data_IF_444657596049
#
_entry.id   IF_444657596049
#
_cell.length_a   1.000
_cell.length_b   1.000
_cell.length_c   1.000
_cell.angle_alpha   90.00
_cell.angle_beta   90.00
_cell.angle_gamma   90.00
#
_symmetry.space_group_name_H-M   'P 1'
#
loop_
_entity.id
_entity.type
_entity.pdbx_description
1 polymer ?
#
# COMPACT_ATOMS: atom_id res chain seq x y z
N UNK A 1 -13.13 9.40 -23.14
CA UNK A 1 -11.68 9.24 -22.48
C UNK A 1 -12.29 7.43 -21.70
N UNK A 2 -11.02 6.07 -22.07
CA UNK A 2 -11.12 5.25 -21.62
C UNK A 2 -11.33 5.63 -19.69
N UNK A 3 -12.28 4.50 -19.13
CA UNK A 3 -12.05 4.89 -18.23
C UNK A 3 -11.82 3.19 -17.28
N UNK A 4 -11.43 3.55 -16.05
CA UNK A 4 -10.91 2.59 -14.82
C UNK A 4 -11.93 2.26 -14.12
N UNK A 5 -12.69 1.59 -13.81
CA UNK A 5 -13.06 1.04 -12.42
C UNK A 5 -12.21 0.45 -11.66
N UNK A 6 -12.05 0.75 -10.67
CA UNK A 6 -11.68 0.37 -9.16
C UNK A 6 -12.32 -0.70 -8.54
N UNK A 7 -11.58 -1.79 -7.87
CA UNK A 7 -12.69 -2.72 -6.44
C UNK A 7 -10.97 -2.52 -5.55
N UNK A 8 -11.31 -1.82 -4.44
CA UNK A 8 -11.07 -1.86 -3.33
C UNK A 8 -11.40 -2.94 -2.27
N UNK A 9 -10.14 -3.87 -1.87
CA UNK A 9 -9.97 -4.57 -1.24
C UNK A 9 -9.84 -4.54 0.08
N UNK A 10 -10.32 -4.25 1.14
CA UNK A 10 -10.12 -3.87 2.50
C UNK A 10 -10.29 -2.25 2.66
N UNK A 11 -11.47 -1.81 3.84
CA UNK A 11 -11.50 -0.26 3.94
C UNK A 11 -11.18 -0.45 5.81
N UNK A 12 -10.49 -0.73 6.02
CA UNK A 12 -9.88 -0.23 7.31
C UNK A 12 -9.58 1.14 7.11
N UNK A 13 -7.89 2.00 8.00
CA UNK A 13 -7.87 3.40 7.94
C UNK A 13 -7.74 4.03 6.67
N UNK A 14 -6.73 2.89 5.91
CA UNK A 14 -5.67 3.18 4.78
C UNK A 14 -6.69 3.10 3.03
N UNK A 15 -7.74 2.16 3.59
CA UNK A 15 -8.53 1.90 2.42
C UNK A 15 -9.48 2.38 2.49
N UNK A 16 -10.12 3.16 3.70
CA UNK A 16 -11.23 4.12 3.85
C UNK A 16 -10.65 5.71 3.32
N UNK A 17 -9.63 6.02 4.18
CA UNK A 17 -9.10 7.27 3.09
C UNK A 17 -8.99 7.24 1.78
N UNK A 18 -8.54 6.01 1.03
CA UNK A 18 -8.00 6.16 -0.45
C UNK A 18 -9.17 5.88 -1.10
N UNK A 19 -10.68 5.04 -0.03
CA UNK A 19 -11.98 5.53 -0.88
C UNK A 19 -12.45 6.69 -0.96
N UNK A 20 -12.09 7.59 0.16
CA UNK A 20 -12.89 9.10 0.41
C UNK A 20 -11.82 9.86 -0.78
N UNK A 21 -10.59 9.92 -1.36
CA UNK A 21 -9.81 10.74 -1.94
C UNK A 21 -10.40 10.22 -3.29
N UNK A 22 -10.58 8.97 -3.90
CA UNK A 22 -10.97 8.62 -4.83
C UNK A 22 -12.52 8.83 -5.69
N UNK A 23 -13.62 9.10 -4.17
CA UNK A 23 -14.79 9.53 -4.33
C UNK A 23 -14.51 10.95 -4.64
N UNK A 24 -14.27 12.14 -3.73
CA UNK A 24 -14.02 13.47 -3.64
C UNK A 24 -13.35 14.38 -4.72
N UNK A 25 -11.68 13.55 -4.94
CA UNK A 25 -11.31 14.14 -6.00
C UNK A 25 -11.10 13.18 -7.53
N UNK A 26 -12.34 13.28 -7.59
CA UNK A 26 -12.44 11.87 -8.76
C UNK A 26 -12.41 13.10 -10.16
N UNK A 27 -12.94 14.05 -10.19
CA UNK A 27 -12.81 15.32 -11.41
C UNK A 27 -10.88 15.35 -11.24
N UNK A 28 -10.52 15.66 -10.53
CA UNK A 28 -9.13 15.83 -10.14
C UNK A 28 -8.34 15.12 -10.78
N UNK A 29 -8.38 14.42 -10.53
CA UNK A 29 -7.48 12.71 -10.59
C UNK A 29 -7.78 12.62 -12.23
N UNK A 30 -8.73 12.14 -12.68
CA UNK A 30 -9.13 12.63 -13.88
C UNK A 30 -8.87 13.24 -14.84
N UNK A 31 -8.80 14.48 -14.66
CA UNK A 31 -7.92 15.59 -15.23
C UNK A 31 -6.37 15.60 -15.38
N UNK A 32 -5.61 15.13 -14.36
CA UNK A 32 -4.60 14.85 -14.14
C UNK A 32 -3.70 13.38 -14.90
N UNK A 33 -4.72 12.50 -14.51
CA UNK A 33 -4.31 11.04 -15.26
C UNK A 33 -4.64 10.86 -16.64
N UNK A 34 -5.45 11.74 -17.38
CA UNK A 34 -6.49 11.61 -18.47
C UNK A 34 -7.23 10.01 -18.36
N UNK A 35 -7.33 9.90 -17.51
CA UNK A 35 -8.02 8.70 -17.38
C UNK A 35 -9.20 9.09 -16.07
N UNK A 36 -10.62 8.26 -16.72
CA UNK A 36 -11.69 8.14 -15.53
C UNK A 36 -11.03 7.31 -14.85
N UNK A 37 -11.14 7.63 -13.89
CA UNK A 37 -11.18 6.79 -12.05
C UNK A 37 -12.71 6.53 -12.04
N UNK A 38 -12.91 5.41 -11.29
CA UNK A 38 -14.48 5.11 -10.66
C UNK A 38 -13.93 3.87 -9.84
N UNK A 39 -14.86 4.60 -8.66
CA UNK A 39 -14.40 3.29 -7.13
C UNK A 39 -15.62 2.41 -7.66
N UNK A 40 -15.91 1.56 -8.01
CA UNK A 40 -16.97 0.10 -8.28
C UNK A 40 -17.61 -0.22 -7.18
N UNK A 41 -16.11 -0.89 -6.17
CA UNK A 41 -16.84 -1.81 -5.23
C UNK A 41 -15.50 -1.87 -3.91
N UNK A 42 -16.05 -1.73 -2.66
CA UNK A 42 -15.29 -1.89 -1.94
C UNK A 42 -15.64 -3.38 -1.39
N UNK A 43 -14.41 -4.17 -1.40
CA UNK A 43 -14.85 -5.64 -1.00
C UNK A 43 -14.13 -5.16 0.57
N UNK A 44 -15.17 -5.69 1.50
CA UNK A 44 -14.79 -5.88 3.09
C UNK A 44 -15.35 -6.66 4.04
N UNK A 45 -14.99 -7.30 4.72
CA UNK A 45 -15.82 -8.48 5.86
C UNK A 45 -16.79 -7.65 6.76
N UNK A 46 -16.00 -6.28 7.17
CA UNK A 46 -16.82 -5.59 7.74
C UNK A 46 -16.93 -3.93 7.30
N UNK A 47 -18.02 -3.07 7.25
CA UNK A 47 -18.20 -2.13 6.35
C UNK A 47 -18.58 -0.64 7.70
N UNK A 48 -18.16 -1.21 8.90
CA UNK A 48 -18.62 0.00 9.97
C UNK A 48 -17.56 1.30 9.77
N UNK A 49 -16.07 1.30 8.92
CA UNK A 49 -15.47 2.46 8.96
C UNK A 49 -15.86 2.75 7.31
N UNK A 50 -16.27 2.03 6.64
CA UNK A 50 -16.81 3.07 5.26
C UNK A 50 -18.18 3.45 5.52
N UNK A 51 -18.87 2.94 6.36
CA UNK A 51 -20.51 3.76 7.19
C UNK A 51 -19.27 5.20 7.74
N UNK A 52 -19.04 5.32 8.74
CA UNK A 52 -18.46 6.49 9.37
C UNK A 52 -17.85 7.17 8.68
N UNK A 53 -17.23 6.76 7.47
CA UNK A 53 -16.47 7.52 6.56
C UNK A 53 -17.82 8.28 5.19
N UNK A 54 -19.06 7.85 5.77
CA UNK A 54 -20.06 8.49 4.51
C UNK A 54 -19.96 8.14 3.20
N UNK A 55 -19.36 6.53 2.47
CA UNK A 55 -19.43 6.13 1.48
C UNK A 55 -20.56 5.47 1.18
N UNK A 56 -20.75 5.49 -0.69
CA UNK A 56 -21.96 4.95 -0.75
C UNK A 56 -21.86 3.33 -0.10
N UNK A 57 -22.92 3.04 0.31
CA UNK A 57 -23.41 1.60 0.59
C UNK A 57 -23.94 0.69 -0.63
N UNK A 58 -23.92 1.42 -1.79
CA UNK A 58 -23.98 0.96 -2.97
C UNK A 58 -22.95 -0.15 -3.60
N UNK A 59 -21.64 0.56 -2.96
CA UNK A 59 -20.63 0.05 -3.62
C UNK A 59 -19.92 -0.80 -2.58
N UNK A 60 -20.73 -1.08 -1.27
CA UNK A 60 -20.04 -2.68 -0.82
C UNK A 60 -20.63 -4.16 -1.14
N UNK A 61 -19.89 -4.68 -1.07
CA UNK A 61 -19.09 -5.93 -1.58
C UNK A 61 -18.44 -6.94 -0.23
N UNK A 62 -19.23 -8.18 -0.17
CA UNK A 62 -18.62 -9.44 0.23
C UNK A 62 -17.67 -10.14 -0.03
N UNK A 63 -17.93 -10.30 -1.45
CA UNK A 63 -17.44 -11.05 -2.51
C UNK A 63 -16.40 -10.69 -3.09
N UNK A 64 -15.33 -11.01 -2.99
CA UNK A 64 -14.13 -10.60 -4.32
C UNK A 64 -15.22 -10.88 -5.74
N UNK A 65 -15.11 -12.60 -5.11
CA UNK A 65 -15.19 -12.43 -7.05
C UNK A 65 -16.49 -11.74 -7.85
N UNK A 66 -16.96 -11.33 -7.04
CA UNK A 66 -18.35 -10.11 -7.81
C UNK A 66 -17.25 -8.84 -8.79
N UNK A 67 -16.90 -8.83 -7.45
CA UNK A 67 -15.63 -7.62 -8.24
C UNK A 67 -14.79 -8.40 -9.68
N UNK A 68 -13.96 -9.02 -9.36
CA UNK A 68 -13.34 -9.71 -10.30
C UNK A 68 -13.71 -10.31 -11.33
N UNK A 69 -15.22 -10.50 -11.31
CA UNK A 69 -15.90 -11.27 -12.42
C UNK A 69 -16.78 -9.89 -13.90
N UNK A 70 -16.47 -8.70 -12.60
CA UNK A 70 -16.97 -7.49 -13.78
C UNK A 70 -15.67 -7.34 -14.55
N UNK A 71 -16.14 -7.18 -16.13
CA UNK A 71 -14.97 -7.22 -17.15
C UNK A 71 -14.81 -5.52 -16.80
N UNK A 72 -15.47 -4.50 -16.38
CA UNK A 72 -15.42 -2.94 -16.26
C UNK A 72 -14.01 -2.89 -15.58
N UNK A 73 -14.02 -3.60 -14.34
CA UNK A 73 -13.49 -3.99 -12.94
C UNK A 73 -11.19 -3.54 -13.99
N UNK A 74 -10.59 -2.68 -13.91
CA UNK A 74 -9.77 -2.93 -14.43
C UNK A 74 -8.44 -2.85 -13.26
N UNK A 75 -8.69 -2.59 -12.17
CA UNK A 75 -7.38 -2.29 -11.05
C UNK A 75 -8.08 -2.51 -9.86
N UNK A 76 -7.42 -3.69 -8.90
CA UNK A 76 -7.66 -3.67 -8.02
C UNK A 76 -6.51 -3.41 -6.97
N UNK A 77 -7.30 -2.50 -5.34
CA UNK A 77 -6.99 -1.82 -4.51
C UNK A 77 -6.33 -2.96 -3.57
N UNK A 78 -4.89 -3.42 -3.29
CA UNK A 78 -5.15 -4.61 -1.91
C UNK A 78 -4.89 -3.59 -0.72
N UNK A 79 -5.74 -3.20 0.24
CA UNK A 79 -5.43 -2.78 1.70
C UNK A 79 -5.80 -3.54 2.78
N UNK A 80 -5.87 -5.06 2.39
CA UNK A 80 -5.96 -6.06 3.77
C UNK A 80 -5.02 -5.97 4.82
N UNK A 81 -4.00 -5.93 4.48
CA UNK A 81 -2.36 -6.15 5.47
C UNK A 81 -2.71 -7.71 5.60
N UNK A 82 -0.92 -8.11 6.56
CA UNK A 82 -0.92 -9.53 6.61
C UNK A 82 -0.59 -10.09 4.97
N UNK A 83 0.06 -11.04 5.15
CA UNK A 83 0.60 -12.00 3.76
C UNK A 83 -0.26 -12.66 3.22
N UNK A 84 -0.97 -13.47 3.96
CA UNK A 84 -1.83 -14.79 3.68
C UNK A 84 -2.56 -14.28 2.68
N UNK A 85 -3.96 -13.53 3.29
CA UNK A 85 -4.94 -13.03 2.66
C UNK A 85 -4.81 -12.11 2.15
N UNK A 86 -3.81 -11.41 2.16
CA UNK A 86 -3.21 -10.22 0.86
C UNK A 86 -2.55 -11.28 -0.77
N UNK A 87 -1.85 -11.93 -0.33
CA UNK A 87 -1.39 -12.86 -1.48
C UNK A 87 -2.69 -13.60 -2.21
N UNK A 88 -3.60 -13.91 -1.55
CA UNK A 88 -4.75 -14.61 -1.95
C UNK A 88 -5.03 -13.60 -3.32
N UNK A 89 -5.41 -12.14 -2.74
CA UNK A 89 -6.39 -11.67 -3.32
C UNK A 89 -5.78 -11.44 -4.49
N UNK A 90 -4.47 -10.86 -4.03
CA UNK A 90 -3.37 -10.09 -5.36
C UNK A 90 -3.68 -11.53 -6.14
N UNK A 91 -2.97 -12.32 -5.86
CA UNK A 91 -3.21 -13.53 -7.82
C UNK A 91 -4.34 -13.78 -8.11
N UNK A 92 -5.85 -13.92 -6.93
CA UNK A 92 -6.74 -13.88 -8.09
C UNK A 92 -6.84 -12.87 -8.53
N UNK A 93 -6.70 -11.74 -8.50
CA UNK A 93 -6.96 -10.48 -9.11
C UNK A 93 -5.98 -10.41 -10.48
N UNK A 94 -4.76 -11.49 -10.13
CA UNK A 94 -3.86 -11.22 -11.63
C UNK A 94 -4.25 -12.36 -12.40
N UNK A 95 -4.61 -13.49 -11.71
CA UNK A 95 -5.62 -14.00 -12.91
C UNK A 95 -6.98 -13.94 -13.63
N UNK A 96 -7.13 -12.87 -12.90
CA UNK A 96 -8.36 -12.51 -13.54
C UNK A 96 -7.70 -11.19 -14.50
N UNK A 97 -6.74 -11.08 -14.79
CA UNK A 97 -6.56 -9.82 -15.93
C UNK A 97 -6.41 -8.66 -15.47
N UNK A 98 -6.52 -8.32 -14.08
CA UNK A 98 -6.84 -6.91 -13.33
C UNK A 98 -5.78 -6.61 -12.70
N UNK A 99 -4.83 -5.34 -13.37
CA UNK A 99 -3.58 -4.40 -12.12
C UNK A 99 -4.22 -4.43 -10.83
N UNK A 100 -2.92 -4.46 -10.23
CA UNK A 100 -2.91 -4.67 -8.52
C UNK A 100 -2.59 -3.47 -7.76
N UNK A 101 -3.17 -2.47 -7.10
CA UNK A 101 -1.83 -1.60 -6.22
C UNK A 101 -2.00 -2.60 -4.90
N UNK A 102 -0.95 -1.91 -4.49
CA UNK A 102 -1.08 -2.47 -2.82
C UNK A 102 0.10 -1.26 -2.31
N UNK A 103 -0.30 -1.33 -0.68
CA UNK A 103 0.65 -0.87 0.05
C UNK A 103 1.03 -1.98 1.26
N UNK A 104 1.24 -2.82 0.90
CA UNK A 104 1.33 -4.25 1.91
C UNK A 104 2.99 -4.48 1.57
N UNK A 105 4.23 -3.85 2.25
CA UNK A 105 5.49 -4.02 2.14
C UNK A 105 5.73 -5.68 2.32
N UNK A 106 5.19 -5.93 3.69
CA UNK A 106 5.46 -7.46 4.12
C UNK A 106 5.05 -8.49 2.79
N UNK A 107 3.95 -8.46 1.95
CA UNK A 107 4.07 -9.05 1.29
C UNK A 107 4.66 -9.35 0.03
N UNK A 108 5.31 -8.21 -0.56
CA UNK A 108 6.05 -7.69 -1.05
C UNK A 108 7.70 -7.95 -1.22
N UNK A 109 7.60 -8.11 0.10
CA UNK A 109 9.47 -8.96 0.77
C UNK A 109 9.37 -10.29 0.93
N UNK A 110 8.41 -11.13 1.02
CA UNK A 110 8.10 -12.33 1.26
C UNK A 110 7.88 -12.93 -0.10
N UNK A 111 7.03 -12.17 -1.24
CA UNK A 111 6.39 -12.91 -2.43
C UNK A 111 6.49 -11.79 -3.86
N UNK A 112 7.05 -10.85 -3.65
CA UNK A 112 6.92 -9.58 -4.54
C UNK A 112 7.44 -10.26 -5.90
N UNK A 113 9.07 -11.10 -6.17
CA UNK A 113 9.33 -11.50 -7.22
C UNK A 113 8.25 -12.66 -7.73
N UNK A 114 7.59 -13.85 -6.90
CA UNK A 114 6.90 -14.41 -7.47
C UNK A 114 5.50 -13.70 -8.00
N UNK A 115 4.84 -12.25 -7.78
CA UNK A 115 3.74 -12.20 -7.81
C UNK A 115 3.98 -11.07 -9.14
N UNK A 116 5.35 -10.57 -9.44
CA UNK A 116 5.62 -9.86 -10.29
C UNK A 116 5.80 -10.22 -11.50
N UNK A 117 6.09 -12.25 -11.49
CA UNK A 117 6.33 -12.98 -12.41
C UNK A 117 4.70 -13.21 -12.80
N UNK A 118 3.63 -13.84 -11.95
CA UNK A 118 2.64 -13.50 -12.37
C UNK A 118 1.77 -12.37 -13.04
N UNK A 119 2.47 -11.30 -12.19
CA UNK A 119 1.75 -9.91 -13.02
C UNK A 119 1.59 -9.87 -14.62
N UNK A 120 3.30 -10.31 -14.83
CA UNK A 120 3.88 -10.32 -16.08
C UNK A 120 3.34 -11.49 -17.24
N UNK A 121 2.94 -12.87 -16.61
CA UNK A 121 2.41 -13.84 -17.55
C UNK A 121 1.01 -13.72 -17.91
N UNK A 122 0.42 -12.52 -16.89
CA UNK A 122 -0.81 -12.12 -17.10
C UNK A 122 -1.33 -10.82 -18.11
N UNK A 123 -0.27 -10.21 -18.53
CA UNK A 123 0.03 -8.93 -19.26
C UNK A 123 -0.44 -7.92 -18.27
N UNK A 124 -0.35 -8.21 -17.05
CA UNK A 124 -1.11 -7.01 -16.06
C UNK A 124 0.02 -6.54 -15.02
N UNK A 125 0.46 -5.09 -14.33
CA UNK A 125 0.88 -4.75 -13.41
C UNK A 125 0.75 -4.94 -11.73
N UNK A 126 1.99 -4.64 -10.93
CA UNK A 126 1.33 -4.54 -9.70
C UNK A 126 2.66 -3.12 -9.13
N UNK A 127 1.12 -2.11 -9.07
CA UNK A 127 2.29 -0.70 -8.51
C UNK A 127 1.88 -0.86 -6.72
N UNK A 128 3.48 -0.26 -6.74
CA UNK A 128 3.37 -0.63 -4.97
C UNK A 128 4.23 0.96 -4.28
N UNK A 129 3.91 1.78 -5.30
CA UNK A 129 5.31 3.21 -4.48
C UNK A 129 4.27 3.24 -3.04
N UNK A 130 3.22 3.16 -2.39
CA UNK A 130 3.01 2.93 -1.34
C UNK A 130 3.58 2.09 0.23
N UNK A 131 4.17 1.26 -0.65
CA UNK A 131 4.47 0.16 0.35
C UNK A 131 5.69 0.31 0.97
N UNK A 132 6.55 1.61 0.55
CA UNK A 132 7.69 1.85 1.10
C UNK A 132 7.94 3.58 1.04
N UNK A 133 8.79 4.33 2.23
CA UNK A 133 8.60 5.87 1.88
C UNK A 133 8.03 6.44 2.10
N UNK A 134 6.64 6.22 2.90
CA UNK A 134 5.39 7.03 2.54
C UNK A 134 5.84 8.37 2.43
N UNK A 135 5.50 9.17 0.76
CA UNK A 135 4.80 10.04 0.54
C UNK A 135 6.53 10.63 -0.44
N UNK A 136 6.87 9.80 -0.37
CA UNK A 136 8.17 10.14 -0.82
C UNK A 136 8.56 9.03 -2.30
N UNK A 137 8.43 9.52 -3.47
CA UNK A 137 8.06 8.52 -4.88
C UNK A 137 9.29 7.90 -5.74
N UNK A 138 9.45 6.66 -4.27
CA UNK A 138 11.17 6.37 -4.83
C UNK A 138 10.97 4.98 -5.61
N UNK A 139 9.67 4.76 -5.58
CA UNK A 139 9.49 3.42 -6.72
C UNK A 139 9.75 3.77 -8.20
N UNK A 140 8.98 5.07 -8.34
CA UNK A 140 8.52 5.44 -9.65
C UNK A 140 9.79 6.27 -9.88
N UNK A 141 10.36 6.54 -9.29
CA UNK A 141 12.02 7.42 -9.68
C UNK A 141 12.98 6.15 -9.82
N UNK A 142 13.07 4.93 -9.35
CA UNK A 142 13.73 4.45 -9.55
C UNK A 142 13.42 3.71 -11.11
N UNK A 143 12.12 3.50 -11.35
CA UNK A 143 11.46 2.27 -12.08
C UNK A 143 11.11 3.16 -13.67
N UNK A 144 10.94 4.44 -13.34
CA UNK A 144 10.02 5.58 -14.77
C UNK A 144 11.12 6.09 -14.72
N UNK A 145 11.57 7.06 -13.87
CA UNK A 145 12.55 8.35 -14.05
C UNK A 145 14.28 7.46 -14.04
N UNK A 146 14.88 6.44 -13.44
CA UNK A 146 16.39 6.12 -13.83
C UNK A 146 15.97 4.82 -14.18
N UNK A 147 14.97 4.43 -15.51
CA UNK A 147 14.87 3.29 -15.91
C UNK A 147 16.31 2.86 -17.47
N UNK A 148 16.66 3.85 -17.70
CA UNK A 148 18.01 4.04 -18.32
C UNK A 148 19.28 4.18 -18.00
N UNK A 149 19.41 4.23 -16.49
CA UNK A 149 20.61 4.28 -15.61
C UNK A 149 20.59 2.61 -15.00
N UNK A 150 22.16 2.83 -14.45
CA UNK A 150 22.45 1.53 -13.61
C UNK A 150 22.72 2.38 -12.13
N UNK A 151 21.93 2.07 -11.15
CA UNK A 151 21.65 2.44 -10.03
C UNK A 151 23.23 1.61 -9.47
N UNK A 152 24.08 1.99 -8.60
CA UNK A 152 25.28 1.78 -8.24
C UNK A 152 25.09 1.03 -6.63
N UNK A 153 24.25 2.10 -5.67
CA UNK A 153 24.18 2.55 -4.51
C UNK A 153 22.89 3.08 -4.56
N UNK A 154 22.26 2.78 -3.15
CA UNK A 154 20.98 3.87 -2.48
C UNK A 154 21.55 4.04 -1.41
N UNK A 155 21.36 5.13 -0.57
CA UNK A 155 21.01 5.74 0.67
C UNK A 155 20.30 6.36 1.08
N UNK A 156 19.32 6.12 2.31
CA UNK A 156 18.77 6.34 3.10
C UNK A 156 18.26 6.08 4.46
N UNK A 157 17.13 6.87 5.05
CA UNK A 157 16.98 6.50 6.26
C UNK A 157 15.64 6.14 6.33
N UNK A 158 15.84 4.77 6.39
CA UNK A 158 14.61 3.29 5.59
C UNK A 158 13.44 2.96 7.15
N UNK A 159 13.49 3.61 8.21
CA UNK A 159 13.27 3.21 9.53
C UNK A 159 13.42 4.33 10.25
N UNK A 160 12.00 5.18 10.66
CA UNK A 160 11.72 6.48 12.06
C UNK A 160 12.14 5.98 12.88
N UNK A 161 11.49 5.10 13.67
CA UNK A 161 11.67 4.42 14.89
C UNK A 161 13.33 4.41 15.19
N UNK A 162 13.81 3.93 14.51
CA UNK A 162 15.47 3.71 14.70
C UNK A 162 15.94 4.91 14.78
N UNK A 163 15.56 5.96 13.90
CA UNK A 163 16.73 7.14 13.93
C UNK A 163 16.50 7.67 14.58
N UNK A 164 15.27 7.43 15.27
CA UNK A 164 15.17 8.64 16.58
C UNK A 164 15.56 8.29 17.55
N UNK A 165 15.97 7.06 17.72
CA UNK A 165 16.30 6.18 19.12
C UNK A 165 18.20 6.56 18.89
N UNK A 166 18.78 6.62 17.55
CA UNK A 166 19.95 6.40 17.16
C UNK A 166 20.26 8.07 17.15
N UNK A 167 19.22 8.81 16.83
CA UNK A 167 19.68 10.37 17.26
C UNK A 167 19.84 10.87 18.28
N UNK A 168 18.74 10.47 19.54
CA UNK A 168 18.87 10.71 21.04
C UNK A 168 20.14 10.42 21.73
N UNK A 169 20.50 9.05 21.41
CA UNK A 169 21.86 8.44 21.72
C UNK A 169 22.90 9.44 21.26
N UNK A 170 23.10 9.47 20.02
CA UNK A 170 24.28 10.20 19.77
C UNK A 170 24.27 11.66 20.11
N UNK A 171 22.63 12.43 20.02
CA UNK A 171 22.80 14.00 20.29
C UNK A 171 23.02 14.50 21.44
N UNK A 172 22.39 13.52 22.73
CA UNK A 172 22.24 14.20 23.70
C UNK A 172 22.88 12.61 24.86
N UNK A 173 23.50 11.76 24.60
CA UNK A 173 23.85 10.67 24.82
C UNK A 173 23.09 10.03 26.12
N UNK A 174 21.74 9.61 25.41
CA UNK A 174 21.02 9.01 26.09
C UNK A 174 20.81 7.80 25.91
N UNK A 175 20.66 6.56 27.07
CA UNK A 175 20.49 5.22 26.93
C UNK A 175 19.21 4.93 26.02
N UNK A 176 20.10 3.69 25.79
CA UNK A 176 19.08 3.08 24.77
C UNK A 176 17.56 2.84 25.05
N UNK A 177 17.30 2.19 26.58
CA UNK A 177 16.09 2.05 26.96
C UNK A 177 15.36 3.71 27.26
N UNK A 178 16.00 4.32 27.70
CA UNK A 178 15.25 5.53 27.85
C UNK A 178 14.68 6.20 26.72
N UNK A 179 15.96 6.59 25.29
CA UNK A 179 15.32 6.68 24.05
C UNK A 179 14.53 5.86 23.54
N UNK A 180 14.14 4.91 23.91
CA UNK A 180 13.25 3.78 23.01
C UNK A 180 12.00 4.41 24.17
N UNK A 181 11.77 4.43 25.39
CA UNK A 181 10.65 4.65 26.14
C UNK A 181 10.02 6.47 25.49
N UNK A 182 10.85 7.04 25.62
CA UNK A 182 10.46 8.48 25.01
C UNK A 182 9.79 8.17 23.39
N UNK A 183 10.89 7.03 22.89
CA UNK A 183 9.94 6.63 21.52
C UNK A 183 8.38 6.37 21.62
N UNK A 184 8.40 5.24 22.64
CA UNK A 184 6.97 4.96 22.89
C UNK A 184 5.84 5.85 23.04
N UNK A 185 6.48 6.77 24.21
CA UNK A 185 5.36 8.17 24.85
C UNK A 185 5.10 8.79 23.50
N UNK A 186 6.38 9.27 22.48
CA UNK A 186 5.25 10.03 21.64
C UNK A 186 4.65 9.49 20.71
N UNK A 187 4.45 8.35 20.50
CA UNK A 187 4.32 7.22 19.44
C UNK A 187 4.49 7.20 18.07
N UNK A 188 5.77 7.08 18.10
CA UNK A 188 7.33 6.39 17.54
C UNK A 188 7.63 5.40 17.67
N UNK A 189 7.13 4.76 18.26
CA UNK A 189 7.17 3.22 18.61
C UNK A 189 6.21 2.69 18.50
N UNK A 190 5.79 1.23 18.60
CA UNK A 190 4.38 0.20 18.75
C UNK A 190 5.45 -0.17 20.22
N UNK A 191 4.11 -0.55 21.28
CA UNK A 191 4.53 -1.63 22.41
C UNK A 191 5.38 -2.47 22.24
N UNK A 192 5.53 -3.12 21.43
CA UNK A 192 6.61 -4.20 21.18
C UNK A 192 7.30 -3.33 19.80
N UNK A 193 8.28 -3.05 19.73
CA UNK A 193 9.15 -2.42 18.97
C UNK A 193 9.92 -3.23 18.22
N UNK A 194 9.78 -5.06 18.38
CA UNK A 194 10.73 -6.33 18.16
C UNK A 194 11.08 -5.90 16.20
N UNK A 195 10.32 -5.52 15.53
CA UNK A 195 10.36 -5.44 13.67
C UNK A 195 11.30 -4.05 13.67
N UNK A 196 10.68 -2.97 14.58
CA UNK A 196 11.66 -2.14 14.22
C UNK A 196 13.48 -2.30 14.65
N UNK A 197 13.59 -2.42 16.10
CA UNK A 197 14.79 -2.56 16.87
C UNK A 197 15.61 -3.86 16.04
N UNK A 198 15.03 -5.28 15.51
CA UNK A 198 15.75 -6.08 15.24
C UNK A 198 15.94 -6.10 13.58
N UNK A 199 15.81 -4.25 13.05
CA UNK A 199 15.91 -4.48 12.05
C UNK A 199 14.80 -5.16 10.52
N UNK A 200 14.34 -6.04 11.11
CA UNK A 200 13.44 -6.91 10.20
C UNK A 200 11.78 -5.66 9.12
N UNK A 201 12.13 -4.95 9.67
CA UNK A 201 11.25 -3.52 9.41
C UNK A 201 12.50 -2.82 7.81
N UNK A 202 13.18 -2.63 8.31
CA UNK A 202 14.45 -2.21 7.42
C UNK A 202 14.24 -3.31 6.17
N UNK A 203 14.54 -4.59 6.66
CA UNK A 203 14.68 -5.71 5.84
C UNK A 203 13.87 -5.45 4.68
N UNK A 204 12.43 -5.69 5.11
CA UNK A 204 11.30 -5.45 4.27
C UNK A 204 11.38 -4.37 3.43
#
# INVERSE_FOLDING_TARGET
MAGSKIALVGCGTVGGATAQILERDREFLSKRTGCALELGYIVDKDFAVARSLGLNEALFEKDLDTALADPDVSIVVELVGGTTTAKEITQRALRAGKHVVTANKALLAHYGVDLIQHARSNGVTIAFEASCGGGIPIIRALYDGLVANRVEALYGIVNGTCNYILTEMVNRGERYEDALATAQENGLAEADPTLDVSGLDSAH
#
